data_IF_259159969652
#
_entry.id   IF_259159969652
#
_cell.length_a   1.000
_cell.length_b   1.000
_cell.length_c   1.000
_cell.angle_alpha   90.00
_cell.angle_beta   90.00
_cell.angle_gamma   90.00
#
_symmetry.space_group_name_H-M   'P 1'
#
loop_
_entity.id
_entity.type
_entity.pdbx_description
1 polymer ?
#
# COMPACT_ATOMS: atom_id res chain seq x y z
N UNK A 1 12.66 -14.09 17.66
CA UNK A 1 11.01 -13.70 18.27
C UNK A 1 10.41 -13.41 16.59
N UNK A 2 9.31 -13.42 16.33
CA UNK A 2 8.67 -13.16 15.50
C UNK A 2 7.77 -12.27 15.82
N UNK A 3 7.60 -10.79 14.98
CA UNK A 3 6.95 -9.56 16.27
C UNK A 3 5.55 -9.93 15.49
N UNK A 4 4.77 -9.87 16.37
CA UNK A 4 3.08 -9.95 16.32
C UNK A 4 2.88 -8.80 14.98
N UNK A 5 2.30 -9.08 13.97
CA UNK A 5 1.87 -8.51 13.14
C UNK A 5 0.63 -7.93 13.00
N UNK A 6 0.41 -6.86 13.47
CA UNK A 6 -0.93 -6.16 13.59
C UNK A 6 -1.54 -5.66 12.49
N UNK A 7 -3.19 -6.53 12.22
CA UNK A 7 -3.93 -6.07 11.28
C UNK A 7 -4.61 -4.85 11.26
N UNK A 8 -5.01 -4.39 10.34
CA UNK A 8 -5.99 -3.27 10.36
C UNK A 8 -6.56 -3.06 9.01
N UNK A 9 -7.57 -2.54 8.97
CA UNK A 9 -8.77 -2.21 7.54
C UNK A 9 -8.08 -0.77 7.09
N UNK A 10 -8.46 -0.84 6.06
CA UNK A 10 -7.72 0.74 5.10
C UNK A 10 -8.44 1.69 5.76
N UNK A 11 -10.02 1.55 5.79
CA UNK A 11 -10.80 2.42 6.90
C UNK A 11 -10.52 3.06 7.85
N UNK A 12 -9.87 2.54 8.38
CA UNK A 12 -9.26 2.64 9.86
C UNK A 12 -8.07 3.54 9.66
N UNK A 13 -7.01 3.48 8.25
CA UNK A 13 -6.20 4.32 8.41
C UNK A 13 -6.43 5.94 7.64
N UNK A 14 -5.85 6.96 8.23
CA UNK A 14 -6.03 8.23 8.04
C UNK A 14 -5.69 8.71 6.60
N UNK A 15 -5.96 9.85 5.72
CA UNK A 15 -5.47 10.38 4.46
C UNK A 15 -4.43 10.91 4.73
N UNK A 16 -3.81 10.68 3.93
CA UNK A 16 -2.24 10.81 3.58
C UNK A 16 -1.12 9.59 4.14
N UNK A 17 -1.98 8.52 4.85
CA UNK A 17 -1.19 7.34 5.21
C UNK A 17 -0.48 6.29 4.07
N UNK A 18 1.06 6.34 4.42
CA UNK A 18 1.56 5.59 3.53
C UNK A 18 1.61 4.35 3.25
N UNK A 19 1.44 3.80 2.44
CA UNK A 19 1.20 2.47 2.68
C UNK A 19 1.96 1.46 1.59
N UNK A 20 2.82 0.41 1.59
CA UNK A 20 2.96 -0.57 0.11
C UNK A 20 1.47 -1.55 -0.04
N UNK A 21 1.43 -1.41 -2.03
CA UNK A 21 0.70 -1.67 -2.74
C UNK A 21 1.51 -2.61 -3.44
N UNK A 22 0.99 -4.14 -3.97
CA UNK A 22 1.43 -4.96 -4.75
C UNK A 22 0.73 -4.52 -6.28
N UNK A 23 1.64 -4.49 -7.32
CA UNK A 23 1.12 -4.07 -8.39
C UNK A 23 1.07 -5.22 -9.12
N UNK A 24 0.84 -5.57 -10.35
CA UNK A 24 0.90 -7.11 -11.24
C UNK A 24 2.28 -7.40 -11.30
N UNK A 25 3.17 -6.43 -11.57
CA UNK A 25 5.24 -7.42 -11.26
C UNK A 25 6.02 -6.92 -10.36
N UNK A 26 5.35 -5.53 -9.51
CA UNK A 26 6.46 -5.49 -8.44
C UNK A 26 5.43 -4.52 -7.29
N UNK A 27 6.51 -4.82 -6.24
CA UNK A 27 5.92 -3.74 -5.08
C UNK A 27 5.75 -2.24 -5.02
N UNK A 28 4.87 -1.07 -4.70
CA UNK A 28 5.09 0.07 -4.73
C UNK A 28 5.02 0.77 -3.96
N UNK A 29 5.11 2.15 -3.61
CA UNK A 29 5.03 3.17 -2.79
C UNK A 29 3.21 3.83 -3.10
N UNK A 30 2.58 3.95 -1.79
CA UNK A 30 1.11 4.54 -2.19
C UNK A 30 1.29 5.43 -0.94
N UNK A 31 -0.10 6.20 -1.32
CA UNK A 31 -0.80 6.64 -0.18
C UNK A 31 -2.27 7.05 -0.07
N UNK A 32 -3.16 7.12 1.06
CA UNK A 32 -4.04 7.34 0.87
C UNK A 32 -4.76 8.23 0.43
N UNK A 33 -5.19 8.73 -0.78
CA UNK A 33 -6.12 9.98 -0.96
C UNK A 33 -7.53 10.60 -0.37
N UNK A 34 -8.70 9.59 -0.29
CA UNK A 34 -9.45 9.89 -0.07
C UNK A 34 -10.26 8.68 0.97
N UNK A 35 -11.21 8.53 1.48
CA UNK A 35 -12.19 7.42 2.37
C UNK A 35 -13.24 8.21 1.99
N UNK A 36 -14.26 6.94 1.71
CA UNK A 36 -15.41 7.50 1.46
C UNK A 36 -16.22 6.29 2.61
N UNK A 37 -17.13 6.24 2.36
CA UNK A 37 -18.16 4.81 3.22
C UNK A 37 -17.75 3.57 2.97
N UNK A 38 -17.65 3.35 1.90
CA UNK A 38 -17.57 1.62 1.36
C UNK A 38 -16.04 2.15 0.97
N UNK A 39 -15.77 3.06 0.67
CA UNK A 39 -14.47 2.49 -0.28
C UNK A 39 -13.08 3.53 -0.35
N UNK A 40 -11.95 3.17 0.11
CA UNK A 40 -10.85 3.63 -0.31
C UNK A 40 -9.98 3.93 -1.44
N UNK A 41 -9.72 5.64 -1.66
CA UNK A 41 -8.99 6.06 -2.61
C UNK A 41 -7.09 5.98 -2.57
N UNK A 42 -6.31 5.06 -2.94
CA UNK A 42 -4.88 5.01 -3.05
C UNK A 42 -4.84 5.83 -4.02
N UNK A 43 -3.66 6.64 -4.04
CA UNK A 43 -2.69 6.70 -5.27
C UNK A 43 -1.49 6.43 -4.92
N UNK A 44 -0.76 5.80 -5.97
CA UNK A 44 0.02 4.94 -6.36
C UNK A 44 1.46 5.48 -6.96
N UNK A 45 2.25 5.58 -6.69
CA UNK A 45 3.93 6.34 -7.56
C UNK A 45 3.93 4.74 -8.20
N UNK A 46 4.00 5.40 -9.28
CA UNK A 46 5.03 4.55 -10.44
C UNK A 46 6.37 4.79 -10.62
N UNK A 47 7.35 4.27 -11.22
CA UNK A 47 8.48 4.49 -11.05
C UNK A 47 9.02 5.06 -12.29
N UNK A 48 8.17 5.59 -13.36
CA UNK A 48 8.45 6.30 -14.23
C UNK A 48 7.96 7.89 -14.16
N UNK A 49 7.52 8.38 -12.69
CA UNK A 49 7.33 9.89 -12.23
C UNK A 49 5.72 9.94 -12.15
N UNK A 50 5.19 8.88 -13.17
CA UNK A 50 3.91 9.27 -12.57
C UNK A 50 3.09 8.52 -11.59
N UNK A 51 1.80 9.08 -11.83
CA UNK A 51 1.18 8.27 -10.58
C UNK A 51 -0.76 7.73 -11.17
N UNK A 52 -0.66 7.17 -10.09
CA UNK A 52 -2.62 6.26 -10.43
C UNK A 52 -2.93 5.96 -8.82
N UNK A 53 -4.35 5.82 -9.55
CA UNK A 53 -5.50 5.77 -8.45
C UNK A 53 -6.19 4.19 -8.26
N UNK A 54 -6.05 3.58 -7.36
CA UNK A 54 -6.64 2.52 -7.15
C UNK A 54 -7.64 2.54 -6.20
N UNK A 55 -9.15 2.03 -6.54
CA UNK A 55 -9.94 1.92 -5.50
C UNK A 55 -10.26 0.52 -4.89
N UNK A 56 -10.21 0.48 -3.38
CA UNK A 56 -10.30 -0.58 -2.70
C UNK A 56 -11.60 -0.44 -1.80
N UNK A 57 -11.93 -1.69 -1.27
CA UNK A 57 -12.65 -1.54 0.02
C UNK A 57 -12.54 -1.05 1.44
N UNK A 58 -12.72 -0.35 1.99
CA UNK A 58 -12.99 -0.16 2.91
C UNK A 58 -12.26 -1.10 4.32
N UNK A 59 -13.26 -2.11 4.24
CA UNK A 59 -12.52 -3.62 4.93
C UNK A 59 -11.23 -4.09 4.63
N UNK A 60 -10.68 -3.92 3.06
CA UNK A 60 -9.15 -4.72 2.65
C UNK A 60 -7.97 -4.98 4.50
N UNK A 61 -7.27 -5.39 4.37
CA UNK A 61 -6.93 -6.04 5.13
C UNK A 61 -5.42 -5.15 5.01
N UNK A 62 -4.89 -4.89 5.77
CA UNK A 62 -3.24 -4.04 6.02
C UNK A 62 -2.45 -4.42 7.06
N UNK A 63 -1.54 -5.08 6.88
CA UNK A 63 -0.42 -5.58 7.61
C UNK A 63 0.22 -4.55 8.31
N UNK A 64 0.47 -4.07 9.70
CA UNK A 64 1.72 -3.58 10.12
C UNK A 64 2.49 -4.13 10.74
N UNK A 65 3.33 -4.14 9.52
CA UNK A 65 4.95 -5.21 9.88
C UNK A 65 6.04 -4.19 10.09
N UNK A 66 6.66 -4.20 11.30
CA UNK A 66 7.85 -2.84 11.36
C UNK A 66 7.09 -1.44 10.96
N UNK A 67 8.01 -0.51 10.29
CA UNK A 67 7.45 0.70 9.48
C UNK A 67 6.84 0.90 8.88
N UNK A 68 6.68 -0.30 8.53
CA UNK A 68 5.81 -0.21 6.86
C UNK A 68 4.24 -0.63 7.00
N UNK A 69 3.45 0.02 6.90
CA UNK A 69 2.46 -0.59 6.38
C UNK A 69 1.90 -0.88 4.64
N UNK A 70 1.13 -2.48 5.01
CA UNK A 70 1.74 -3.48 3.69
C UNK A 70 0.31 -4.02 3.47
N UNK A 71 -0.87 -3.35 2.25
CA UNK A 71 -1.71 -4.08 1.99
C UNK A 71 -1.74 -5.37 1.45
N UNK A 72 -2.90 -6.28 1.89
CA UNK A 72 -2.43 -7.41 1.67
C UNK A 72 -2.74 -7.68 0.38
N UNK A 73 -2.19 -8.15 -0.73
CA UNK A 73 -2.31 -8.82 -1.44
C UNK A 73 -2.76 -10.28 -2.04
N UNK A 74 -3.64 -10.27 -2.94
CA UNK A 74 -3.89 -11.63 -3.36
C UNK A 74 -2.46 -12.93 -3.76
N UNK A 75 -1.32 -12.21 -4.28
CA UNK A 75 -0.33 -12.48 -4.37
C UNK A 75 0.80 -12.76 -3.08
N UNK A 76 1.16 -13.61 -2.73
CA UNK A 76 1.91 -14.05 -1.79
C UNK A 76 3.85 -13.77 -1.93
N UNK A 77 3.76 -12.86 -2.48
CA UNK A 77 5.46 -12.79 -2.81
C UNK A 77 5.65 -11.62 -2.14
N UNK A 78 6.76 -11.73 -1.05
CA UNK A 78 7.45 -10.81 -0.35
C UNK A 78 8.38 -9.92 -0.88
N UNK A 79 7.36 -8.35 -0.22
CA UNK A 79 7.92 -6.87 -0.70
C UNK A 79 9.54 -6.74 -0.62
N UNK A 80 9.76 -6.97 0.43
CA UNK A 80 11.51 -6.84 0.19
C UNK A 80 12.24 -7.13 -0.83
N UNK A 81 11.68 -8.07 -1.75
CA UNK A 81 12.36 -8.95 -2.67
C UNK A 81 11.93 -8.41 -4.07
N UNK A 82 10.57 -7.57 -4.28
CA UNK A 82 10.43 -7.23 -5.00
C UNK A 82 9.94 -5.49 -4.79
N UNK A 83 10.61 -4.76 -4.24
CA UNK A 83 10.01 -3.43 -4.49
C UNK A 83 10.82 -2.29 -5.04
N UNK A 84 9.60 -1.51 -5.91
CA UNK A 84 10.40 -0.49 -6.64
C UNK A 84 10.67 1.11 -6.71
N UNK A 85 11.88 1.34 -6.90
CA UNK A 85 12.56 2.31 -5.87
C UNK A 85 11.92 3.15 -7.42
N UNK A 86 11.17 4.64 -6.72
CA UNK A 86 10.80 5.81 -7.43
C UNK A 86 12.02 6.02 -8.17
N UNK A 87 12.35 6.20 -9.81
CA UNK A 87 13.19 6.62 -10.39
C UNK A 87 13.67 8.26 -9.89
N UNK A 88 14.38 9.21 -8.98
CA UNK A 88 14.83 9.90 -8.35
C UNK A 88 15.62 10.49 -9.46
N UNK A 89 15.50 10.61 -10.25
CA UNK A 89 16.33 11.67 -11.76
C UNK A 89 15.83 12.39 -12.37
N UNK A 90 14.75 12.92 -11.77
CA UNK A 90 13.76 14.38 -11.82
C UNK A 90 13.87 15.60 -10.97
#
# INVERSE_FOLDING_TARGET
MESAQVQITLGQMQVGSRLLVRSRVEWRHASISKLADEKVVITVCSPGGRTYRLRRKADAEVSLSGPIAILIADYGDDWHSNFSNYDTRW
#
